data_IF_749402168873
#
_entry.id   IF_749402168873
#
_cell.length_a   1.000
_cell.length_b   1.000
_cell.length_c   1.000
_cell.angle_alpha   90.00
_cell.angle_beta   90.00
_cell.angle_gamma   90.00
#
_symmetry.space_group_name_H-M   'P 1'
#
loop_
_entity.id
_entity.type
_entity.pdbx_description
1 polymer ?
#
# COMPACT_ATOMS: atom_id res chain seq x y z
N UNK A 1 8.44 8.50 -17.11
CA UNK A 1 8.15 9.56 -16.05
C UNK A 1 7.91 8.91 -14.60
N UNK A 2 7.29 7.29 -14.42
CA UNK A 2 7.41 6.82 -13.28
C UNK A 2 8.32 6.11 -12.43
N UNK A 3 9.53 6.22 -13.57
CA UNK A 3 11.07 5.85 -13.18
C UNK A 3 11.28 6.72 -12.34
N UNK A 4 11.22 7.73 -13.02
CA UNK A 4 12.20 9.27 -11.71
C UNK A 4 11.06 9.06 -10.82
N UNK A 5 9.55 9.21 -10.68
CA UNK A 5 8.77 8.88 -9.46
C UNK A 5 9.05 8.23 -8.66
N UNK A 6 9.52 6.62 -9.24
CA UNK A 6 9.71 5.82 -8.12
C UNK A 6 11.49 6.27 -7.22
N UNK A 7 12.22 7.03 -7.90
CA UNK A 7 13.25 7.73 -7.44
C UNK A 7 13.03 8.58 -5.81
N UNK A 8 12.00 9.30 -6.57
CA UNK A 8 11.16 10.35 -5.49
C UNK A 8 10.66 9.25 -3.83
N UNK A 9 10.04 8.93 -4.22
CA UNK A 9 9.82 7.61 -3.21
C UNK A 9 10.75 7.04 -2.68
N UNK A 10 12.17 6.74 -2.87
CA UNK A 10 13.38 5.87 -2.55
C UNK A 10 13.93 6.84 -2.39
N UNK A 11 13.75 8.69 -2.34
CA UNK A 11 14.74 9.28 -1.67
C UNK A 11 14.72 9.08 -0.53
N UNK A 12 15.62 9.71 0.51
CA UNK A 12 16.06 9.75 2.16
C UNK A 12 15.65 10.76 2.29
N UNK A 13 15.58 11.80 1.88
CA UNK A 13 14.37 12.63 2.27
C UNK A 13 12.88 12.66 2.78
N UNK A 14 13.11 12.78 4.23
CA UNK A 14 11.69 12.58 4.60
C UNK A 14 10.53 13.29 3.68
N UNK A 15 10.58 14.61 3.61
CA UNK A 15 9.76 15.64 3.21
C UNK A 15 9.20 14.67 1.77
N UNK A 16 10.31 14.34 1.19
CA UNK A 16 10.01 14.37 0.16
C UNK A 16 9.27 12.86 -0.42
N UNK A 17 9.49 11.94 0.34
CA UNK A 17 9.30 10.60 0.53
C UNK A 17 7.72 10.48 0.84
N UNK A 18 7.46 10.91 1.74
CA UNK A 18 6.19 11.39 2.29
C UNK A 18 5.21 12.36 1.34
N UNK A 19 5.35 13.14 0.90
CA UNK A 19 4.60 13.88 -0.27
C UNK A 19 4.58 13.31 -1.42
N UNK A 20 5.35 12.49 -1.95
CA UNK A 20 5.27 11.54 -2.98
C UNK A 20 4.44 10.76 -2.81
N UNK A 21 4.57 9.81 -1.88
CA UNK A 21 3.45 8.71 -1.71
C UNK A 21 2.04 9.48 -1.39
N UNK A 22 1.72 10.32 -0.67
CA UNK A 22 1.02 10.73 -0.26
C UNK A 22 0.10 11.46 -2.06
N UNK A 23 0.94 12.33 -2.43
CA UNK A 23 0.02 12.43 -4.00
C UNK A 23 -0.01 11.49 -4.88
N UNK A 24 0.83 10.05 -4.50
CA UNK A 24 0.69 8.99 -5.83
C UNK A 24 -0.57 8.19 -4.83
N UNK A 25 -1.01 8.29 -3.73
CA UNK A 25 -2.29 8.18 -3.65
C UNK A 25 -3.02 8.58 -3.85
N UNK A 26 -3.66 9.86 -3.83
CA UNK A 26 -4.47 10.75 -4.33
C UNK A 26 -4.40 10.69 -6.15
N UNK A 27 -3.67 10.44 -6.36
CA UNK A 27 -3.74 10.16 -8.16
C UNK A 27 -3.87 9.10 -8.11
N UNK A 28 -3.80 7.64 -7.87
CA UNK A 28 -4.73 6.49 -7.83
C UNK A 28 -5.60 6.43 -7.76
N UNK A 29 -6.25 7.17 -7.03
CA UNK A 29 -7.75 7.22 -6.74
C UNK A 29 -8.63 8.00 -7.66
N UNK A 30 -7.80 9.18 -8.32
CA UNK A 30 -8.81 9.93 -9.17
C UNK A 30 -9.40 8.48 -10.31
N UNK A 31 -10.73 8.53 -10.69
CA UNK A 31 -11.07 8.15 -12.19
C UNK A 31 -10.37 8.49 -13.27
N UNK A 32 -10.06 9.46 -13.31
CA UNK A 32 -9.90 9.84 -14.99
C UNK A 32 -8.37 9.20 -15.29
N UNK A 33 -7.43 8.71 -13.90
CA UNK A 33 -5.81 7.49 -14.23
C UNK A 33 -6.78 6.36 -13.79
N UNK A 34 -7.63 5.74 -13.87
CA UNK A 34 -8.10 4.67 -13.57
C UNK A 34 -7.30 3.61 -14.44
N UNK A 35 -6.96 3.64 -15.93
CA UNK A 35 -5.73 3.32 -16.58
C UNK A 35 -4.50 2.81 -16.04
N UNK A 36 -4.03 4.13 -15.29
CA UNK A 36 -2.59 3.94 -15.03
C UNK A 36 -2.53 3.61 -13.26
N UNK A 37 -3.41 3.14 -13.07
CA UNK A 37 -3.84 2.94 -11.69
C UNK A 37 -3.53 1.05 -12.03
N UNK A 38 -4.72 0.84 -12.55
CA UNK A 38 -4.96 -0.79 -13.11
C UNK A 38 -3.15 -1.28 -13.48
N UNK A 39 -2.38 -0.27 -14.39
CA UNK A 39 -0.96 -0.62 -14.39
C UNK A 39 -0.48 -1.06 -13.71
N UNK A 40 0.15 0.15 -12.98
CA UNK A 40 0.85 0.20 -11.48
C UNK A 40 0.42 -0.91 -10.11
N UNK A 41 -0.77 -1.56 -10.28
CA UNK A 41 -1.65 -2.47 -9.50
C UNK A 41 -1.17 -3.90 -9.89
N UNK A 42 -0.65 -3.86 -11.03
CA UNK A 42 -0.35 -4.88 -11.61
C UNK A 42 1.09 -5.42 -11.45
N UNK A 43 2.11 -4.54 -11.35
CA UNK A 43 3.88 -4.39 -10.96
C UNK A 43 4.37 -4.82 -9.49
N UNK A 44 4.67 -5.96 -9.10
CA UNK A 44 5.56 -6.27 -8.43
C UNK A 44 6.53 -6.07 -7.73
N UNK A 45 7.28 -5.10 -8.87
CA UNK A 45 8.49 -4.18 -8.08
C UNK A 45 7.74 -3.36 -7.21
N UNK A 46 6.34 -2.70 -7.72
CA UNK A 46 6.16 -1.42 -6.73
C UNK A 46 5.17 -1.99 -5.58
N UNK A 47 4.76 -3.63 -6.02
CA UNK A 47 3.88 -3.65 -4.56
C UNK A 47 4.82 -3.69 -3.64
N UNK A 48 6.58 -4.60 -3.92
CA UNK A 48 7.55 -4.52 -2.69
C UNK A 48 7.94 -3.35 -2.05
N UNK A 49 7.75 -2.17 -3.38
CA UNK A 49 8.31 -0.88 -2.88
C UNK A 49 7.10 -0.57 -1.68
N UNK A 50 5.94 -0.57 -1.91
CA UNK A 50 5.13 -0.39 -1.26
C UNK A 50 5.36 -1.00 0.57
N UNK A 51 5.02 -2.45 -0.15
CA UNK A 51 5.47 -3.27 1.35
C UNK A 51 6.52 -2.51 2.27
N UNK A 52 7.60 -2.21 1.77
CA UNK A 52 8.93 -1.78 2.29
C UNK A 52 8.69 -0.67 2.83
N UNK A 53 8.05 0.34 2.31
CA UNK A 53 7.04 1.71 2.95
C UNK A 53 6.45 1.76 4.44
N UNK A 54 5.30 0.01 4.06
CA UNK A 54 4.69 0.64 5.13
C UNK A 54 5.52 -0.19 6.64
N UNK A 55 7.07 -0.24 6.62
CA UNK A 55 8.00 -0.62 7.35
C UNK A 55 8.54 0.75 7.91
N UNK A 56 8.85 1.75 7.22
CA UNK A 56 9.50 2.80 7.36
C UNK A 56 9.20 3.27 8.86
N UNK A 57 10.71 3.80 9.37
CA UNK A 57 10.34 3.86 10.81
C UNK A 57 9.70 5.30 10.85
N UNK A 58 8.94 5.89 9.76
CA UNK A 58 8.65 7.09 10.06
C UNK A 58 6.98 6.60 9.99
N UNK A 59 6.05 6.91 11.01
CA UNK A 59 4.21 6.74 11.05
C UNK A 59 3.87 7.30 9.88
N UNK A 60 4.13 8.79 9.59
CA UNK A 60 3.42 9.14 8.71
C UNK A 60 3.56 8.63 7.03
N UNK A 61 5.10 7.70 6.52
CA UNK A 61 5.18 7.30 5.93
C UNK A 61 4.50 6.10 5.49
N UNK A 62 4.32 5.17 6.71
CA UNK A 62 4.00 4.01 6.95
C UNK A 62 2.09 4.00 6.27
N UNK A 63 1.85 5.41 7.03
CA UNK A 63 0.28 6.12 6.73
C UNK A 63 -0.31 6.02 5.30
N UNK A 64 0.69 7.07 4.42
CA UNK A 64 0.24 6.87 3.23
C UNK A 64 0.63 5.69 2.65
N UNK A 65 1.89 4.80 2.61
CA UNK A 65 1.90 3.59 2.28
C UNK A 65 0.84 2.71 2.35
N UNK A 66 -0.15 2.48 3.36
CA UNK A 66 -0.84 1.92 3.81
C UNK A 66 -2.52 2.17 2.58
N UNK A 67 -2.51 3.57 2.80
CA UNK A 67 -3.83 3.98 1.23
C UNK A 67 -3.19 3.58 -0.09
N UNK A 68 -1.93 3.18 -0.50
CA UNK A 68 -1.69 2.54 -2.05
C UNK A 68 -1.56 1.25 -1.37
N UNK A 69 -1.22 0.39 -0.57
CA UNK A 69 -1.09 -0.75 -0.01
C UNK A 69 -2.65 -1.75 -0.28
N UNK A 70 -3.54 -0.64 0.50
CA UNK A 70 -5.09 -1.26 0.41
C UNK A 70 -5.74 -1.50 -1.22
N UNK A 71 -5.41 -0.68 -2.20
CA UNK A 71 -5.52 -0.80 -3.17
C UNK A 71 -5.45 -2.12 -4.40
N UNK A 72 -3.89 -2.31 -4.09
CA UNK A 72 -3.56 -3.53 -4.35
C UNK A 72 -4.24 -4.90 -4.10
N UNK A 73 -4.50 -4.92 -2.55
CA UNK A 73 -5.30 -5.82 -1.97
C UNK A 73 -6.85 -6.27 -2.33
N UNK A 74 -7.57 -4.71 -2.78
CA UNK A 74 -8.55 -4.47 -2.98
C UNK A 74 -9.43 -4.65 -4.70
N UNK A 75 -7.87 -4.54 -5.48
CA UNK A 75 -7.92 -5.53 -6.93
C UNK A 75 -8.59 -6.59 -6.97
N UNK A 76 -9.75 -6.53 -7.84
CA UNK A 76 -10.90 -7.73 -7.97
C UNK A 76 -10.05 -8.48 -8.79
N UNK A 77 -9.62 -8.25 -9.84
CA UNK A 77 -8.63 -8.77 -10.77
C UNK A 77 -6.90 -8.86 -10.71
N UNK A 78 -6.52 -9.37 -9.67
CA UNK A 78 -5.33 -9.21 -8.96
C UNK A 78 -4.62 -10.03 -10.08
N UNK A 79 -2.96 -10.11 -10.15
CA UNK A 79 -2.80 -10.41 -11.55
C UNK A 79 -2.32 -11.67 -10.42
N UNK A 80 -1.68 -13.13 -10.89
CA UNK A 80 -1.30 -14.15 -10.29
C UNK A 80 -0.18 -14.14 -9.58
N UNK A 81 1.26 -13.17 -10.17
CA UNK A 81 2.11 -12.73 -9.97
C UNK A 81 1.91 -12.19 -8.41
N UNK A 82 0.95 -11.16 -8.12
CA UNK A 82 0.84 -10.02 -7.05
C UNK A 82 0.00 -10.81 -6.02
N UNK A 83 -0.70 -12.11 -6.82
CA UNK A 83 -1.32 -12.71 -5.44
C UNK A 83 -0.46 -13.95 -4.70
N UNK A 84 0.43 -14.46 -5.64
CA UNK A 84 1.27 -15.54 -5.39
C UNK A 84 2.43 -14.71 -4.22
N UNK A 85 2.89 -13.39 -4.34
CA UNK A 85 3.70 -12.51 -3.45
C UNK A 85 3.12 -12.10 -1.99
N UNK A 86 1.34 -12.00 -1.94
CA UNK A 86 0.75 -11.89 -1.04
C UNK A 86 0.64 -13.35 -0.26
N UNK A 87 0.59 -14.50 -0.84
CA UNK A 87 0.20 -15.69 -0.21
C UNK A 87 1.53 -15.98 0.47
N UNK A 88 2.55 -15.90 -0.24
CA UNK A 88 3.86 -15.99 0.19
C UNK A 88 4.60 -15.45 1.56
N UNK A 89 3.68 -14.26 1.98
CA UNK A 89 3.61 -13.57 3.13
C UNK A 89 2.35 -13.37 4.19
N UNK A 90 1.54 -14.24 3.74
CA UNK A 90 0.41 -14.46 4.18
C UNK A 90 0.26 -14.21 5.94
N UNK A 91 0.95 -14.77 6.69
CA UNK A 91 0.88 -14.85 7.75
C UNK A 91 1.62 -13.45 8.37
N UNK A 92 2.53 -13.27 7.80
CA UNK A 92 3.56 -12.20 8.22
C UNK A 92 2.68 -10.65 8.07
N UNK A 93 1.69 -10.52 7.08
CA UNK A 93 1.36 -10.01 6.69
C UNK A 93 -0.01 -9.41 7.56
N UNK A 94 -0.56 -10.21 7.79
CA UNK A 94 -2.23 -10.38 9.02
C UNK A 94 -0.89 -9.87 10.33
N UNK A 95 -0.07 -10.70 10.54
CA UNK A 95 0.14 -10.60 12.09
C UNK A 95 0.86 -8.60 12.17
N UNK A 96 1.80 -8.09 11.36
CA UNK A 96 1.50 -6.99 11.21
C UNK A 96 0.45 -6.36 11.11
N UNK A 97 -0.37 -6.06 10.30
CA UNK A 97 -1.96 -5.26 10.31
C UNK A 97 -2.47 -5.41 11.57
N UNK A 98 -2.41 -6.72 12.29
CA UNK A 98 -2.89 -7.01 13.32
C UNK A 98 -2.73 -5.54 14.33
N UNK A 99 -1.17 -5.50 14.42
CA UNK A 99 -0.19 -4.60 15.69
C UNK A 99 -0.05 -3.09 14.64
N UNK A 100 -0.87 -2.95 13.30
CA UNK A 100 -0.24 -1.41 12.62
C UNK A 100 -1.35 -0.63 13.43
N UNK A 101 -0.74 0.07 13.70
CA UNK A 101 -1.79 1.56 14.31
C UNK A 101 -2.41 1.16 15.40
N UNK A 102 -1.71 0.28 16.26
CA UNK A 102 -2.98 0.11 17.53
C UNK A 102 -3.50 0.95 18.65
N UNK A 103 -2.38 1.93 18.61
CA UNK A 103 -2.64 3.07 19.31
C UNK A 103 -4.09 4.23 18.47
N UNK A 104 -4.55 3.63 17.59
CA UNK A 104 -5.33 4.92 16.53
C UNK A 104 -6.64 4.38 16.66
N UNK A 105 -7.31 3.33 17.92
CA UNK A 105 -8.10 3.04 18.50
C UNK A 105 -9.64 3.64 18.26
N UNK A 106 -9.18 5.15 17.87
CA UNK A 106 -10.46 5.96 17.69
C UNK A 106 -11.04 6.16 15.76
N UNK A 107 -10.13 5.90 15.45
CA UNK A 107 -10.18 6.22 14.09
C UNK A 107 -10.82 5.21 12.80
N UNK A 108 -12.51 5.08 13.49
CA UNK A 108 -13.37 4.07 13.33
C UNK A 108 -12.58 3.73 11.66
N UNK A 109 -12.65 4.15 10.47
CA UNK A 109 -12.71 4.45 9.34
C UNK A 109 -11.13 3.81 8.95
N UNK A 110 -10.16 3.88 9.62
CA UNK A 110 -8.78 2.94 9.87
C UNK A 110 -9.02 1.60 9.83
N UNK A 111 -10.23 1.67 11.61
CA UNK A 111 -10.06 0.54 11.84
C UNK A 111 -11.06 -1.12 10.60
N UNK A 112 -11.67 -0.10 9.82
CA UNK A 112 -12.44 -1.03 9.38
C UNK A 112 -11.84 -1.52 8.16
N UNK A 113 -11.21 -0.14 7.78
CA UNK A 113 -10.08 -0.55 6.19
C UNK A 113 -9.23 -1.59 6.52
N UNK A 114 -8.64 -1.51 7.66
CA UNK A 114 -7.55 -2.25 7.92
C UNK A 114 -8.15 -3.60 8.68
N UNK A 115 -8.99 -3.83 8.78
CA UNK A 115 -9.89 -5.30 9.15
C UNK A 115 -9.90 -6.03 7.36
N UNK A 116 -10.67 -4.75 6.77
CA UNK A 116 -11.23 -5.71 5.42
C UNK A 116 -10.17 -6.26 4.85
N UNK A 117 -8.67 -5.23 4.81
CA UNK A 117 -7.20 -5.91 4.17
C UNK A 117 -7.03 -7.02 4.81
N UNK A 118 -7.22 -7.28 6.35
CA UNK A 118 -6.43 -8.50 6.30
C UNK A 118 -7.49 -9.61 6.19
N UNK A 119 -9.17 -9.86 6.24
CA UNK A 119 -9.95 -10.37 5.74
C UNK A 119 -9.63 -10.72 4.27
N UNK A 120 -9.60 -9.89 3.53
CA UNK A 120 -9.05 -9.86 2.27
C UNK A 120 -7.39 -10.81 2.07
N UNK A 121 -6.96 -10.63 2.47
CA UNK A 121 -5.73 -11.32 2.59
C UNK A 121 -5.67 -12.70 3.34
N UNK A 122 -6.75 -13.24 3.98
CA UNK A 122 -6.96 -14.51 4.44
C UNK A 122 -7.60 -15.14 3.60
N UNK A 123 -8.43 -14.72 2.39
CA UNK A 123 -9.31 -15.36 1.90
C UNK A 123 -8.54 -15.59 0.55
N UNK A 124 -7.34 -15.01 0.39
CA UNK A 124 -6.28 -15.26 -1.20
C UNK A 124 -5.98 -16.70 -1.03
#
# INVERSE_FOLDING_TARGET
FFDNYYDLILNSNYVIKRQSLKLLGEFLLDRINFKIMTLLMNEVNYLKLIMNCLKDPSKNIQWEAFHIFKIFVANPNKPENITKILKLNQLKLIEFLNSFFENRSEDEKFIDERDYIILQIQNL
#
